data_IF_090485606851
#
_entry.id   IF_090485606851
#
_cell.length_a   1.000
_cell.length_b   1.000
_cell.length_c   1.000
_cell.angle_alpha   90.00
_cell.angle_beta   90.00
_cell.angle_gamma   90.00
#
_symmetry.space_group_name_H-M   'P 1'
#
loop_
_entity.id
_entity.type
_entity.pdbx_description
1 polymer ?
#
# COMPACT_ATOMS: atom_id res chain seq x y z
N UNK A 1 15.21 12.88 -11.08
CA UNK A 1 15.75 11.09 -11.10
C UNK A 1 15.08 10.46 -10.37
N UNK A 2 14.48 9.62 -11.28
CA UNK A 2 13.23 8.27 -10.64
C UNK A 2 14.80 7.40 -10.07
N UNK A 3 14.33 7.14 -8.62
CA UNK A 3 15.32 6.26 -7.64
C UNK A 3 14.65 5.55 -6.95
N UNK A 4 14.60 4.13 -6.06
CA UNK A 4 14.09 3.79 -5.40
C UNK A 4 13.94 4.25 -4.40
N UNK A 5 14.52 5.22 -3.73
CA UNK A 5 14.26 6.22 -2.63
C UNK A 5 13.25 7.52 -2.81
N UNK A 6 13.26 7.90 -4.08
CA UNK A 6 11.86 8.35 -4.73
C UNK A 6 10.76 8.11 -5.15
N UNK A 7 10.93 6.78 -5.41
CA UNK A 7 9.52 6.09 -5.72
C UNK A 7 9.06 5.73 -4.08
N UNK A 8 9.75 5.31 -3.14
CA UNK A 8 9.22 5.03 -1.99
C UNK A 8 8.88 6.27 -1.58
N UNK A 9 9.37 7.11 -1.38
CA UNK A 9 9.15 8.44 -0.92
C UNK A 9 7.89 9.42 -1.73
N UNK A 10 7.99 9.21 -2.72
CA UNK A 10 6.77 9.43 -3.73
C UNK A 10 5.03 8.70 -3.05
N UNK A 11 5.28 7.38 -2.81
CA UNK A 11 4.22 6.75 -2.24
C UNK A 11 3.97 7.43 -0.88
N UNK A 12 5.19 7.23 -0.12
CA UNK A 12 4.95 7.61 1.72
C UNK A 12 3.87 9.20 1.26
N UNK A 13 4.44 9.81 0.32
CA UNK A 13 3.68 11.21 0.64
C UNK A 13 2.05 11.01 -0.18
N UNK A 14 2.29 9.96 -1.19
CA UNK A 14 0.33 10.44 -1.63
C UNK A 14 -0.27 9.38 -0.44
N UNK A 15 0.34 8.52 0.15
CA UNK A 15 -0.05 7.56 1.36
C UNK A 15 -1.01 8.78 2.78
N UNK A 16 0.29 9.05 3.30
CA UNK A 16 0.19 10.30 3.79
C UNK A 16 -0.49 11.66 3.27
N UNK A 17 -0.84 11.89 2.59
CA UNK A 17 -2.11 12.79 2.35
C UNK A 17 -3.56 12.00 1.76
N UNK A 18 -3.75 10.82 1.82
CA UNK A 18 -5.09 9.98 1.89
C UNK A 18 -5.18 10.18 3.61
N UNK A 19 -7.02 11.02 2.86
CA UNK A 19 -7.25 10.90 4.21
C UNK A 19 -7.84 9.99 4.66
N UNK A 20 -8.04 8.77 4.72
CA UNK A 20 -8.55 7.23 5.22
C UNK A 20 -7.86 6.57 6.13
N UNK A 21 -6.22 7.60 5.98
CA UNK A 21 -5.08 7.04 6.58
C UNK A 21 -4.30 7.49 7.70
N UNK A 22 -4.04 7.50 8.93
CA UNK A 22 -3.83 7.86 10.05
C UNK A 22 -1.83 7.91 10.31
N UNK A 23 -1.79 7.17 9.16
CA UNK A 23 -0.41 6.69 9.66
C UNK A 23 0.25 5.59 7.87
N UNK A 24 1.59 5.62 7.85
CA UNK A 24 2.34 5.12 7.09
C UNK A 24 3.61 4.74 7.92
N UNK A 25 3.68 3.15 7.37
CA UNK A 25 5.05 2.49 8.29
C UNK A 25 5.48 1.88 6.48
N UNK A 26 7.31 1.59 6.46
CA UNK A 26 7.71 0.60 5.67
C UNK A 26 8.69 -0.54 6.36
N UNK A 27 8.75 -1.47 5.84
CA UNK A 27 9.66 -2.31 6.18
C UNK A 27 8.99 -3.71 6.02
N UNK A 28 9.41 -4.75 7.03
CA UNK A 28 8.97 -5.96 6.26
C UNK A 28 7.37 -6.53 7.27
N UNK A 29 6.63 -6.96 7.27
CA UNK A 29 5.73 -7.48 7.93
C UNK A 29 5.61 -7.56 8.79
N UNK A 30 6.59 -8.05 9.61
CA UNK A 30 6.39 -8.41 10.94
C UNK A 30 6.76 -7.52 11.41
N UNK A 31 7.68 -6.09 11.53
CA UNK A 31 7.57 -5.36 11.96
C UNK A 31 6.03 -4.30 12.29
N UNK A 32 5.11 -4.99 11.92
CA UNK A 32 3.68 -3.87 12.17
C UNK A 32 3.33 -4.39 13.69
N UNK A 33 3.73 -5.49 13.78
CA UNK A 33 3.21 -6.15 15.33
C UNK A 33 4.39 -5.90 16.26
N UNK A 34 5.57 -4.88 16.13
CA UNK A 34 6.47 -4.75 16.88
C UNK A 34 6.30 -3.03 16.90
N UNK A 35 5.53 -2.70 16.60
CA UNK A 35 5.55 -1.08 16.60
C UNK A 35 4.25 -0.58 17.40
N UNK A 36 4.04 -0.87 18.81
CA UNK A 36 3.44 -0.66 19.68
C UNK A 36 3.17 0.99 19.59
N UNK A 37 3.08 1.66 19.12
CA UNK A 37 2.11 3.08 18.38
C UNK A 37 1.57 3.26 16.95
N UNK A 38 1.56 2.09 16.79
CA UNK A 38 0.58 2.02 15.43
C UNK A 38 -0.59 2.57 15.34
N UNK A 39 -0.93 3.57 14.73
CA UNK A 39 -2.37 4.33 14.27
C UNK A 39 -2.82 3.77 13.25
N UNK A 40 -4.12 3.27 13.44
CA UNK A 40 -5.02 2.91 12.61
C UNK A 40 -6.00 3.63 11.85
N UNK A 41 -6.32 3.58 10.83
CA UNK A 41 -5.88 2.55 9.74
C UNK A 41 -4.14 3.50 9.30
N UNK A 42 -3.72 2.18 9.16
CA UNK A 42 -2.53 1.97 8.27
C UNK A 42 -2.28 1.88 7.24
N UNK A 43 -1.42 2.01 6.43
CA UNK A 43 -0.88 0.97 5.40
C UNK A 43 1.00 1.27 5.56
N UNK A 44 1.22 0.31 5.59
CA UNK A 44 2.41 -0.82 5.80
C UNK A 44 3.06 -0.74 4.13
N UNK A 45 4.44 -0.01 3.96
CA UNK A 45 4.88 -0.79 2.56
C UNK A 45 6.63 -1.31 2.51
N UNK A 46 6.08 -2.06 1.81
CA UNK A 46 7.17 -3.20 1.68
C UNK A 46 7.80 -3.38 0.22
N UNK A 47 9.25 -3.65 0.17
CA UNK A 47 9.45 -4.17 -1.24
C UNK A 47 10.02 -5.02 -1.51
N UNK A 48 9.83 -6.09 -2.44
CA UNK A 48 10.22 -7.46 -2.19
C UNK A 48 11.63 -7.83 -3.38
N UNK A 49 10.93 -7.78 -4.41
CA UNK A 49 12.05 -7.80 -5.19
C UNK A 49 12.08 -6.68 -6.35
N UNK A 50 13.17 -7.15 -7.68
CA UNK A 50 13.40 -5.84 -8.57
C UNK A 50 13.95 -6.76 -9.66
N UNK A 51 13.67 -6.12 -10.90
CA UNK A 51 14.22 -6.66 -12.34
C UNK A 51 14.73 -5.30 -13.32
N UNK A 52 16.49 -5.22 -13.74
CA UNK A 52 16.45 -4.23 -13.93
C UNK A 52 16.84 -5.13 -15.02
N UNK A 53 16.37 -3.83 -16.30
CA UNK A 53 16.66 -3.96 -17.85
C UNK A 53 17.18 -2.65 -18.15
N UNK A 54 17.59 -3.01 -19.70
CA UNK A 54 18.65 -2.06 -20.21
C UNK A 54 18.01 -0.57 -20.18
N UNK A 55 17.12 0.13 -19.83
CA UNK A 55 16.59 1.52 -19.78
C UNK A 55 15.79 1.31 -18.73
N UNK A 56 14.54 0.92 -17.84
CA UNK A 56 14.06 0.72 -17.10
C UNK A 56 14.34 -0.22 -15.83
N UNK A 57 14.04 -0.08 -14.83
CA UNK A 57 13.75 -0.88 -13.40
C UNK A 57 12.40 -1.49 -13.09
N UNK A 58 11.95 -2.92 -12.90
CA UNK A 58 10.77 -2.76 -12.36
C UNK A 58 11.18 -3.18 -10.73
N UNK A 59 9.89 -2.47 -9.78
CA UNK A 59 10.14 -2.94 -8.55
C UNK A 59 8.70 -3.42 -8.17
N UNK A 60 9.01 -4.78 -6.98
CA UNK A 60 7.50 -5.28 -6.61
C UNK A 60 7.88 -4.53 -5.54
N UNK A 61 6.35 -3.56 -5.19
CA UNK A 61 5.77 -3.24 -4.38
C UNK A 61 4.84 -3.74 -3.40
N UNK A 62 4.50 -4.35 -2.06
CA UNK A 62 3.61 -4.54 -1.21
C UNK A 62 3.36 -3.75 -0.38
N UNK A 63 1.47 -3.21 -0.57
CA UNK A 63 1.06 -2.62 0.61
C UNK A 63 0.41 -3.06 1.09
N UNK A 64 0.01 -2.81 2.34
CA UNK A 64 -0.60 -3.45 3.26
C UNK A 64 -1.38 -2.57 3.72
N UNK A 65 -2.92 -1.93 3.98
CA UNK A 65 -3.96 -1.32 4.20
C UNK A 65 -4.62 -1.92 5.14
N UNK A 66 -4.45 -2.02 6.84
CA UNK A 66 -5.03 -2.44 7.84
C UNK A 66 -5.77 -1.00 8.49
N UNK A 67 -7.27 -1.62 9.02
CA UNK A 67 -7.74 -1.17 9.79
C UNK A 67 -8.35 -2.04 10.92
N UNK A 68 -8.34 -1.09 11.98
CA UNK A 68 -8.63 -1.89 13.37
C UNK A 68 -10.40 -2.23 13.29
N UNK A 69 -10.65 -3.68 13.52
CA UNK A 69 -12.44 -3.91 13.79
C UNK A 69 -12.96 -3.84 14.77
N UNK A 70 -14.16 -3.20 14.85
CA UNK A 70 -15.04 -2.93 15.75
C UNK A 70 -15.82 -3.95 15.85
N UNK A 71 -15.28 -4.68 17.26
CA UNK A 71 -15.99 -6.04 17.59
C UNK A 71 -17.56 -5.95 17.88
N UNK A 72 -17.80 -4.64 18.29
CA UNK A 72 -19.41 -4.42 19.20
C UNK A 72 -20.11 -4.45 17.69
N UNK A 73 -19.68 -3.87 16.85
CA UNK A 73 -20.57 -3.36 15.57
C UNK A 73 -20.59 -5.46 14.47
N UNK A 74 -19.70 -5.93 14.56
CA UNK A 74 -19.47 -6.79 13.90
C UNK A 74 -20.59 -8.21 14.76
N UNK A 75 -21.20 -8.05 15.79
CA UNK A 75 -22.11 -8.70 16.30
C UNK A 75 -23.98 -8.56 15.79
N UNK A 76 -23.71 -7.03 15.46
CA UNK A 76 -25.29 -6.93 15.17
C UNK A 76 -25.69 -6.83 14.01
N UNK A 77 -24.75 -7.14 13.08
CA UNK A 77 -25.60 -7.04 11.28
C UNK A 77 -24.22 -7.93 10.49
N UNK A 78 -24.96 -9.04 10.13
CA UNK A 78 -23.68 -9.90 9.44
C UNK A 78 -23.09 -9.44 8.01
N UNK A 79 -23.96 -8.66 7.36
CA UNK A 79 -23.69 -7.94 6.13
C UNK A 79 -22.41 -6.56 6.11
N UNK A 80 -23.06 -6.01 7.41
CA UNK A 80 -22.39 -4.90 7.54
C UNK A 80 -21.35 -4.85 8.78
N UNK A 81 -20.80 -6.25 9.11
CA UNK A 81 -19.85 -6.18 9.79
C UNK A 81 -18.67 -5.41 9.72
N UNK A 82 -17.94 -5.76 11.06
CA UNK A 82 -16.64 -4.13 10.83
C UNK A 82 -15.76 -5.17 9.99
N UNK A 83 -15.66 -6.18 9.77
CA UNK A 83 -14.58 -6.56 9.14
C UNK A 83 -14.44 -6.32 7.63
N UNK A 84 -15.84 -6.31 6.87
CA UNK A 84 -16.39 -6.09 5.63
C UNK A 84 -15.97 -4.23 5.84
N UNK A 85 -16.44 -4.01 6.68
CA UNK A 85 -16.37 -2.13 6.62
C UNK A 85 -15.01 -1.76 6.17
N UNK A 86 -14.05 -2.64 7.32
CA UNK A 86 -12.69 -2.44 7.24
C UNK A 86 -12.01 -2.71 6.21
N UNK A 87 -12.51 -3.70 5.37
CA UNK A 87 -11.52 -4.12 3.76
C UNK A 87 -12.47 -3.03 2.95
N UNK A 88 -13.74 -2.47 2.94
CA UNK A 88 -14.06 -1.93 1.79
C UNK A 88 -13.54 -0.30 1.72
N UNK A 89 -13.15 -0.02 3.49
CA UNK A 89 -12.24 1.43 3.81
C UNK A 89 -11.01 1.35 2.79
N UNK A 90 -10.67 0.36 3.19
CA UNK A 90 -9.22 -0.24 3.01
C UNK A 90 -8.89 0.07 1.31
N UNK A 91 -9.79 -0.60 0.77
CA UNK A 91 -9.77 -0.89 -0.96
C UNK A 91 -10.12 0.28 -0.70
N UNK A 92 -10.67 1.50 -0.73
CA UNK A 92 -10.93 2.51 -1.32
C UNK A 92 -9.91 3.45 -1.18
N UNK A 93 -9.34 3.21 0.17
CA UNK A 93 -7.22 3.87 -0.51
C UNK A 93 -6.63 3.07 -0.89
N UNK A 94 -6.46 1.79 -1.30
CA UNK A 94 -5.67 1.36 -2.12
C UNK A 94 -5.75 1.94 -3.46
N UNK A 95 -7.09 1.83 -3.58
CA UNK A 95 -7.93 2.44 -5.25
C UNK A 95 -7.48 3.81 -5.31
N UNK A 96 -7.02 4.54 -4.58
CA UNK A 96 -6.49 5.59 -4.75
C UNK A 96 -5.47 5.89 -4.99
N UNK A 97 -4.06 4.96 -4.64
CA UNK A 97 -3.01 4.95 -4.82
C UNK A 97 -2.91 4.31 -5.76
N UNK A 98 -3.35 2.94 -6.74
CA UNK A 98 -3.29 2.48 -7.71
C UNK A 98 -3.66 3.61 -9.13
N UNK A 99 -4.92 4.33 -8.94
CA UNK A 99 -5.31 5.30 -10.01
C UNK A 99 -4.04 6.48 -10.10
N UNK A 100 -3.33 7.53 -8.54
CA UNK A 100 -2.61 8.24 -9.23
C UNK A 100 -1.77 7.57 -9.63
N UNK A 101 -1.12 6.17 -9.51
CA UNK A 101 -0.22 5.66 -10.67
C UNK A 101 -0.53 5.49 -11.80
N UNK A 102 -1.52 4.94 -12.22
CA UNK A 102 -2.26 5.15 -13.69
C UNK A 102 -2.12 5.97 -14.70
N UNK A 103 -2.82 7.31 -13.62
CA UNK A 103 -3.00 8.49 -14.61
C UNK A 103 -2.85 10.17 -13.56
N UNK A 104 -2.29 9.70 -12.11
CA UNK A 104 -2.45 10.84 -11.52
C UNK A 104 -1.06 11.55 -11.50
N UNK A 105 -1.08 12.12 -10.58
CA UNK A 105 0.44 12.47 -9.75
C UNK A 105 2.06 11.49 -10.05
N UNK A 106 1.76 10.51 -9.56
CA UNK A 106 2.72 9.32 -9.35
C UNK A 106 3.01 9.27 -11.10
N UNK A 107 2.20 8.58 -11.95
CA UNK A 107 2.39 8.78 -13.08
C UNK A 107 2.81 9.98 -13.79
N UNK A 108 2.55 11.28 -13.54
CA UNK A 108 3.33 12.22 -13.63
C UNK A 108 4.67 12.51 -13.59
N UNK A 109 5.01 11.61 -12.48
CA UNK A 109 6.54 11.80 -11.97
C UNK A 109 7.31 10.85 -12.76
N UNK A 110 6.91 9.79 -13.81
CA UNK A 110 7.64 8.72 -14.14
C UNK A 110 7.54 7.57 -13.90
N UNK A 111 6.60 7.26 -12.25
CA UNK A 111 6.28 5.94 -11.71
C UNK A 111 5.12 5.40 -12.10
N UNK A 112 5.10 4.42 -13.33
CA UNK A 112 4.22 3.52 -14.04
C UNK A 112 3.74 2.40 -13.49
N UNK A 113 2.57 2.29 -13.48
CA UNK A 113 2.17 0.32 -12.58
C UNK A 113 2.47 -0.24 -14.20
N UNK A 114 3.14 -1.11 -14.12
CA UNK A 114 3.12 -2.12 -15.14
C UNK A 114 2.07 -2.76 -15.80
N UNK A 115 1.60 -3.68 -14.56
CA UNK A 115 0.06 -3.99 -14.86
C UNK A 115 -0.84 -3.47 -14.12
N UNK A 116 -2.22 -4.49 -13.69
CA UNK A 116 -2.95 -4.10 -12.89
C UNK A 116 -2.29 -4.26 -11.13
N UNK A 117 -2.98 -3.96 -10.88
CA UNK A 117 -2.78 -4.21 -8.96
C UNK A 117 -3.67 -5.53 -9.10
N UNK A 118 -2.70 -6.63 -7.85
CA UNK A 118 -3.72 -7.11 -7.50
C UNK A 118 -3.77 -6.81 -6.05
N UNK A 119 -5.17 -7.37 -5.28
CA UNK A 119 -5.56 -7.32 -4.02
C UNK A 119 -5.88 -8.51 -3.41
N UNK A 120 -5.38 -8.87 -2.22
CA UNK A 120 -5.82 -9.46 -1.13
C UNK A 120 -6.15 -9.33 -0.05
N UNK A 121 -8.19 -9.89 0.19
CA UNK A 121 -8.32 -9.50 1.23
C UNK A 121 -7.72 -10.27 2.54
N UNK A 122 -8.05 -9.55 3.48
CA UNK A 122 -7.77 -10.39 5.05
C UNK A 122 -8.22 -10.16 6.42
N UNK A 123 -9.06 -11.07 7.14
CA UNK A 123 -9.34 -10.47 8.06
C UNK A 123 -8.57 -11.08 9.40
N UNK A 124 -8.93 -10.77 10.83
CA UNK A 124 -8.74 -11.34 12.02
C UNK A 124 -6.95 -11.49 11.62
N UNK A 125 -6.41 -10.36 11.48
CA UNK A 125 -5.17 -10.99 11.03
C UNK A 125 -4.20 -9.86 12.18
N UNK A 126 -3.07 -10.50 12.65
CA UNK A 126 -2.00 -10.06 13.47
C UNK A 126 -2.81 -10.23 15.16
N UNK A 127 -2.31 -9.47 16.11
CA UNK A 127 -3.02 -9.47 17.30
C UNK A 127 -3.76 -8.47 17.56
N UNK A 128 -4.03 -7.91 16.96
CA UNK A 128 -4.33 -6.23 17.18
C UNK A 128 -6.10 -6.68 16.60
N UNK A 129 -6.98 -7.77 16.12
CA UNK A 129 -7.94 -7.54 15.25
C UNK A 129 -8.21 -6.99 13.83
N UNK A 130 -7.59 -7.03 13.20
CA UNK A 130 -7.56 -5.68 12.00
C UNK A 130 -7.73 -6.58 10.64
N UNK A 131 -8.25 -5.84 10.06
CA UNK A 131 -8.74 -6.11 8.62
C UNK A 131 -8.60 -4.88 7.46
N UNK A 132 -8.26 -5.82 6.44
CA UNK A 132 -7.98 -4.91 4.95
C UNK A 132 -7.81 -5.49 3.82
N UNK A 133 -6.91 -4.84 3.41
CA UNK A 133 -6.25 -5.54 1.92
C UNK A 133 -4.71 -5.38 1.79
N UNK A 134 -4.18 -6.20 0.95
CA UNK A 134 -2.99 -6.01 0.30
C UNK A 134 -2.90 -6.01 -1.30
N UNK A 135 -2.19 -4.82 -1.23
CA UNK A 135 -2.24 -4.42 -2.87
C UNK A 135 -0.61 -5.24 -3.10
N UNK A 136 -0.58 -5.68 -4.47
CA UNK A 136 0.76 -6.19 -4.61
C UNK A 136 0.88 -5.56 -6.38
N UNK A 137 1.98 -4.98 -6.70
CA UNK A 137 1.56 -4.17 -7.88
C UNK A 137 3.58 -3.73 -8.42
N UNK A 138 3.75 -3.77 -9.65
CA UNK A 138 4.84 -3.97 -9.88
C UNK A 138 5.15 -2.69 -11.14
N UNK A 139 6.12 -2.07 -9.93
CA UNK A 139 6.03 -0.32 -10.59
C UNK A 139 7.46 0.00 -11.74
N UNK A 140 7.19 0.56 -12.45
CA UNK A 140 8.19 1.00 -13.73
C UNK A 140 8.80 1.81 -13.49
N UNK A 141 10.32 2.01 -13.42
CA UNK A 141 10.99 3.41 -13.02
C UNK A 141 12.21 3.60 -14.31
N UNK A 142 12.11 4.68 -14.62
CA UNK A 142 13.39 4.88 -15.64
C UNK A 142 15.25 4.56 -14.95
N UNK A 143 15.65 3.75 -15.45
CA UNK A 143 17.08 3.77 -14.59
C UNK A 143 18.02 4.95 -14.94
N UNK A 144 18.12 5.58 -13.44
CA UNK A 144 19.02 6.95 -13.32
C UNK A 144 20.07 6.83 -13.78
N UNK A 145 21.09 5.95 -14.00
CA UNK A 145 22.43 5.87 -14.27
C UNK A 145 22.23 5.44 -16.01
N UNK A 146 23.02 6.77 -16.50
CA UNK A 146 23.31 6.71 -17.75
C UNK A 146 24.37 6.27 -17.95
N UNK A 147 24.40 4.87 -18.99
CA UNK A 147 26.01 4.53 -19.10
C UNK A 147 26.26 4.75 -20.68
N UNK A 148 27.29 5.57 -20.72
CA UNK A 148 27.31 6.27 -21.94
C UNK A 148 28.83 5.98 -22.28
#
# INVERSE_FOLDING_TARGET
MNSLFALTDAIKNELDANVLLNSVSYGDVDEIELLKTNRYPLAHVGISTGTISDATSTIEVSVIFIQQVDEVKAQEDSFSDSELYAQNNMLAAATRLVQVLKRGDLYAQGFQLEDDATVDFFGDRFTDKVAGVTVDMSITIKNSASVC
#
